data_IF_235418488327
#
_entry.id   IF_235418488327
#
_cell.length_a   1.000
_cell.length_b   1.000
_cell.length_c   1.000
_cell.angle_alpha   90.00
_cell.angle_beta   90.00
_cell.angle_gamma   90.00
#
_symmetry.space_group_name_H-M   'P 1'
#
loop_
_entity.id
_entity.type
_entity.pdbx_description
1 polymer ?
#
# COMPACT_ATOMS: atom_id res chain seq x y z
N UNK A 1 -2.07 62.26 -11.57
CA UNK A 1 -0.66 61.58 -10.54
C UNK A 1 -0.84 60.01 -11.28
N UNK A 2 -0.04 59.90 -12.50
CA UNK A 2 -0.36 58.36 -13.42
C UNK A 2 0.17 57.61 -12.35
N UNK A 3 -0.83 56.34 -12.36
CA UNK A 3 -0.81 55.03 -11.43
C UNK A 3 0.08 54.15 -12.72
N UNK A 4 1.35 53.99 -12.99
CA UNK A 4 1.81 53.06 -13.71
C UNK A 4 1.21 51.84 -13.09
N UNK A 5 0.41 50.77 -13.56
CA UNK A 5 0.38 48.92 -13.21
C UNK A 5 1.05 48.67 -13.29
N UNK A 6 1.91 48.33 -12.62
CA UNK A 6 3.05 46.91 -12.70
C UNK A 6 2.06 45.81 -12.74
N UNK A 7 1.84 44.96 -13.89
CA UNK A 7 1.37 43.71 -14.10
C UNK A 7 2.23 42.73 -14.13
N UNK A 8 2.67 41.72 -12.86
CA UNK A 8 3.51 40.81 -12.69
C UNK A 8 2.90 39.45 -12.64
N UNK A 9 3.02 38.80 -13.90
CA UNK A 9 2.26 37.75 -14.41
C UNK A 9 3.26 36.31 -13.61
N UNK A 10 2.45 35.65 -13.10
CA UNK A 10 3.01 34.59 -11.92
C UNK A 10 1.88 33.23 -13.06
N UNK A 11 2.81 33.01 -14.36
CA UNK A 11 2.83 31.39 -14.91
C UNK A 11 3.50 30.85 -15.37
N UNK A 12 3.64 29.71 -15.58
CA UNK A 12 4.76 28.71 -15.98
C UNK A 12 4.86 27.84 -16.90
N UNK A 13 5.33 27.47 -17.62
CA UNK A 13 5.07 26.52 -18.80
C UNK A 13 4.52 26.63 -20.21
N UNK A 14 4.52 28.15 -20.31
CA UNK A 14 3.66 28.41 -22.16
C UNK A 14 5.36 29.14 -22.43
N UNK A 15 6.14 28.77 -22.76
CA UNK A 15 7.31 28.99 -23.87
C UNK A 15 7.07 30.04 -24.90
N UNK A 16 5.76 29.61 -25.23
CA UNK A 16 5.11 30.56 -26.57
C UNK A 16 3.88 31.98 -25.72
N UNK A 17 3.97 32.00 -24.26
CA UNK A 17 3.03 32.96 -23.68
C UNK A 17 3.98 34.23 -23.39
N UNK A 18 5.60 34.13 -23.02
CA UNK A 18 6.11 34.89 -23.14
C UNK A 18 7.05 35.72 -24.75
N UNK A 19 6.28 34.36 -25.67
CA UNK A 19 6.79 35.25 -27.33
C UNK A 19 5.43 36.44 -27.74
N UNK A 20 4.40 36.39 -27.06
CA UNK A 20 3.05 37.07 -27.47
C UNK A 20 2.99 38.60 -26.65
N UNK A 21 3.72 39.33 -25.52
CA UNK A 21 4.12 39.98 -25.04
C UNK A 21 5.09 41.08 -25.57
N UNK A 22 4.85 41.91 -26.41
CA UNK A 22 5.72 42.94 -26.81
C UNK A 22 5.53 43.89 -25.32
N UNK A 23 6.70 44.38 -24.55
CA UNK A 23 6.10 45.14 -23.17
C UNK A 23 6.44 46.76 -24.13
N UNK A 24 6.27 46.93 -24.98
CA UNK A 24 6.79 48.21 -25.87
C UNK A 24 5.37 48.74 -26.31
N UNK A 25 5.38 50.55 -26.11
CA UNK A 25 4.63 50.91 -26.41
C UNK A 25 3.68 51.15 -27.81
N UNK A 26 3.05 50.76 -28.32
CA UNK A 26 2.57 50.86 -29.71
C UNK A 26 3.63 51.80 -30.86
N UNK A 27 3.94 52.87 -30.54
CA UNK A 27 4.39 54.05 -30.78
C UNK A 27 6.24 53.00 -31.35
N UNK A 28 6.55 52.96 -30.02
CA UNK A 28 7.31 52.01 -30.17
C UNK A 28 7.83 50.89 -31.10
N UNK A 29 6.59 50.52 -30.93
CA UNK A 29 6.71 48.63 -31.92
C UNK A 29 6.90 49.00 -33.11
N UNK A 30 6.09 50.38 -33.52
CA UNK A 30 6.00 50.67 -34.85
C UNK A 30 7.66 51.09 -35.56
N UNK A 31 8.02 51.90 -34.83
CA UNK A 31 9.56 52.31 -35.11
C UNK A 31 9.91 51.18 -35.29
N UNK A 32 10.05 50.11 -34.49
CA UNK A 32 11.00 49.32 -34.07
C UNK A 32 10.90 48.70 -35.70
N UNK A 33 9.45 48.38 -36.20
CA UNK A 33 9.47 47.11 -37.55
C UNK A 33 9.51 48.03 -38.49
N UNK A 34 9.67 49.45 -38.35
CA UNK A 34 9.71 49.96 -39.37
C UNK A 34 11.86 50.23 -40.03
N UNK A 35 12.35 50.57 -38.82
CA UNK A 35 13.94 49.81 -38.41
C UNK A 35 14.06 49.17 -39.01
N UNK A 36 13.30 47.86 -38.36
CA UNK A 36 14.10 46.46 -39.10
C UNK A 36 13.75 46.31 -40.65
N UNK A 37 12.05 46.82 -41.17
CA UNK A 37 12.20 46.81 -42.12
C UNK A 37 12.63 47.33 -42.92
N UNK A 38 13.50 48.59 -42.77
CA UNK A 38 14.38 49.57 -43.31
C UNK A 38 13.46 50.86 -44.19
N UNK A 39 12.22 50.95 -43.51
CA UNK A 39 11.35 51.46 -44.08
C UNK A 39 11.74 52.84 -43.56
N UNK A 40 11.15 53.66 -44.70
CA UNK A 40 11.16 55.20 -44.18
C UNK A 40 9.98 55.24 -42.91
N UNK A 41 10.46 56.01 -41.67
CA UNK A 41 10.00 55.86 -40.51
C UNK A 41 8.49 56.55 -40.00
N UNK A 42 8.08 56.22 -39.15
CA UNK A 42 6.50 56.55 -38.94
C UNK A 42 6.86 58.04 -38.72
N UNK A 43 6.46 58.67 -40.02
CA UNK A 43 6.28 60.24 -39.54
C UNK A 43 4.98 60.77 -38.96
N UNK A 44 4.82 61.62 -37.75
CA UNK A 44 3.10 61.95 -37.20
C UNK A 44 3.00 63.23 -37.58
N UNK A 45 1.61 63.66 -38.50
CA UNK A 45 1.88 64.85 -38.81
C UNK A 45 0.53 65.18 -37.87
N UNK A 46 0.59 66.95 -37.98
CA UNK A 46 -0.69 67.75 -37.93
C UNK A 46 -2.06 67.09 -38.32
N UNK A 47 -3.33 66.87 -37.71
CA UNK A 47 -4.85 66.22 -37.53
C UNK A 47 -4.73 64.79 -38.20
N UNK A 48 -3.73 64.15 -36.90
CA UNK A 48 -3.52 62.69 -36.95
C UNK A 48 -3.54 61.94 -38.35
N UNK A 49 -2.82 61.88 -38.83
CA UNK A 49 -1.59 61.06 -40.08
C UNK A 49 -0.88 60.88 -39.61
N UNK A 50 -0.30 59.39 -39.77
CA UNK A 50 0.88 58.74 -40.04
C UNK A 50 1.19 58.34 -41.23
N UNK A 51 2.67 59.12 -41.56
CA UNK A 51 2.88 58.45 -42.88
C UNK A 51 4.10 57.14 -42.84
N UNK A 52 4.24 55.73 -43.20
CA UNK A 52 4.99 55.39 -43.09
C UNK A 52 5.12 54.75 -45.01
N UNK A 53 6.26 54.81 -45.02
CA UNK A 53 6.60 54.49 -46.28
C UNK A 53 5.98 55.48 -47.78
N UNK A 54 5.52 54.60 -48.26
CA UNK A 54 4.08 55.28 -49.57
C UNK A 54 2.84 55.22 -48.63
N UNK A 55 2.58 55.28 -47.80
CA UNK A 55 1.13 54.82 -46.82
C UNK A 55 0.86 56.13 -45.77
N UNK A 56 -0.35 56.47 -45.99
CA UNK A 56 -0.74 57.53 -44.99
C UNK A 56 -2.17 57.03 -44.15
N UNK A 57 -2.19 56.61 -42.90
CA UNK A 57 -3.24 56.26 -42.34
C UNK A 57 -3.80 57.71 -41.35
N UNK A 58 -4.89 57.38 -41.58
CA UNK A 58 -6.05 58.57 -40.64
C UNK A 58 -6.21 57.87 -38.93
N UNK A 59 -6.01 58.36 -38.22
CA UNK A 59 -6.93 57.99 -37.13
C UNK A 59 -7.11 59.24 -35.82
N UNK A 60 -8.41 58.93 -34.88
CA UNK A 60 -8.46 59.93 -34.20
C UNK A 60 -7.19 60.16 -33.64
N UNK A 61 -6.84 61.09 -32.85
CA UNK A 61 -5.86 61.31 -31.84
C UNK A 61 -6.04 61.41 -30.88
N UNK A 62 -7.68 61.95 -30.22
CA UNK A 62 -7.93 62.37 -29.13
C UNK A 62 -8.86 60.85 -28.35
N UNK A 63 -7.98 61.07 -27.23
CA UNK A 63 -8.36 59.62 -26.48
C UNK A 63 -9.29 59.96 -25.12
N UNK A 64 -10.17 59.49 -24.78
CA UNK A 64 -11.17 60.24 -23.37
C UNK A 64 -10.25 59.32 -22.18
N UNK A 65 -9.55 60.13 -21.21
CA UNK A 65 -9.87 59.38 -19.68
C UNK A 65 -10.71 59.07 -19.20
N UNK A 66 -10.73 58.62 -17.97
CA UNK A 66 -11.82 58.52 -17.30
C UNK A 66 -12.37 59.22 -16.18
N UNK A 67 -11.51 60.66 -16.50
CA UNK A 67 -11.74 61.45 -15.85
C UNK A 67 -12.60 62.55 -17.31
N UNK A 68 -13.13 62.31 -18.13
CA UNK A 68 -13.64 63.20 -19.50
C UNK A 68 -12.84 63.93 -20.35
N UNK A 69 -11.58 64.11 -19.67
CA UNK A 69 -10.12 64.61 -20.33
C UNK A 69 -9.56 64.49 -21.62
N UNK A 70 -9.69 64.84 -22.68
CA UNK A 70 -9.26 64.75 -24.04
C UNK A 70 -7.64 64.75 -23.78
N UNK A 71 -7.11 63.66 -24.11
CA UNK A 71 -5.63 63.70 -24.09
C UNK A 71 -5.48 63.32 -25.53
N UNK A 72 -4.53 64.35 -26.26
CA UNK A 72 -3.69 63.75 -27.91
C UNK A 72 -2.62 62.88 -27.26
N UNK A 73 -3.09 61.96 -27.83
CA UNK A 73 -2.20 60.55 -28.31
C UNK A 73 -1.24 59.94 -29.71
N UNK A 74 -0.62 59.43 -30.10
CA UNK A 74 0.00 59.21 -31.00
C UNK A 74 -0.21 57.60 -30.93
N UNK A 75 -0.48 57.19 -29.48
CA UNK A 75 -0.51 55.37 -29.40
C UNK A 75 -1.97 54.59 -30.41
N UNK A 76 -3.03 55.64 -30.40
CA UNK A 76 -4.03 55.09 -31.46
C UNK A 76 -3.53 54.89 -32.65
N UNK A 77 -2.89 56.23 -33.31
CA UNK A 77 -2.16 56.26 -34.90
C UNK A 77 -1.21 54.83 -34.82
N UNK A 78 -0.49 54.99 -33.79
CA UNK A 78 0.42 53.38 -34.32
C UNK A 78 -0.11 52.48 -34.30
N UNK A 79 -1.40 51.95 -33.48
CA UNK A 79 -1.86 51.06 -33.27
C UNK A 79 -2.57 50.59 -34.36
N UNK A 80 -3.48 51.82 -35.03
CA UNK A 80 -3.89 51.66 -36.19
C UNK A 80 -3.23 50.98 -37.87
N UNK A 81 -2.00 51.70 -37.85
CA UNK A 81 -1.34 51.29 -38.62
C UNK A 81 -0.49 50.15 -38.42
N UNK A 82 -0.34 49.54 -37.16
CA UNK A 82 0.37 47.89 -36.96
C UNK A 82 -1.24 46.86 -37.22
N UNK A 83 -2.50 47.79 -36.85
CA UNK A 83 -3.61 46.72 -37.19
C UNK A 83 -3.83 46.27 -38.95
N UNK A 84 -3.07 47.31 -39.59
CA UNK A 84 -3.17 47.38 -41.35
C UNK A 84 -1.68 46.91 -41.74
N UNK A 85 -0.91 46.30 -40.93
CA UNK A 85 0.80 46.65 -41.47
C UNK A 85 0.77 45.53 -42.34
N UNK A 86 -0.37 44.55 -42.65
CA UNK A 86 -0.21 43.77 -43.94
C UNK A 86 -0.35 44.87 -45.54
N UNK A 87 -0.96 45.94 -44.63
CA UNK A 87 -1.27 46.93 -46.51
C UNK A 87 0.28 47.65 -46.79
N UNK A 88 1.57 47.19 -46.26
CA UNK A 88 2.91 48.04 -46.22
C UNK A 88 3.34 47.32 -47.28
N UNK A 89 4.15 48.19 -48.99
CA UNK A 89 4.11 47.14 -49.75
C UNK A 89 5.63 47.10 -48.61
N UNK A 90 6.34 45.42 -49.46
CA UNK A 90 7.53 44.29 -49.20
C UNK A 90 7.71 43.64 -48.07
N UNK A 91 7.29 44.38 -46.79
CA UNK A 91 7.45 44.20 -45.52
C UNK A 91 6.16 43.66 -44.58
N UNK A 92 4.46 43.96 -45.20
CA UNK A 92 3.57 44.21 -44.54
C UNK A 92 2.82 42.60 -44.79
N UNK A 93 3.15 42.25 -43.16
CA UNK A 93 2.81 40.96 -42.95
C UNK A 93 1.57 40.81 -42.22
N UNK A 94 0.99 39.81 -41.94
CA UNK A 94 -0.59 39.65 -41.44
C UNK A 94 -0.25 38.92 -39.69
N UNK A 95 -0.41 40.46 -39.12
CA UNK A 95 -0.01 40.22 -37.80
C UNK A 95 -1.26 39.17 -36.88
N UNK A 96 -0.84 38.26 -36.41
CA UNK A 96 -1.51 37.77 -35.53
C UNK A 96 -2.53 38.45 -35.04
N UNK A 97 -4.11 38.39 -35.07
CA UNK A 97 -5.92 38.85 -34.54
C UNK A 97 -4.97 38.52 -33.24
N UNK A 98 -5.40 39.07 -32.16
CA UNK A 98 -5.46 38.91 -30.42
C UNK A 98 -6.61 37.41 -30.62
N UNK A 99 -5.77 36.39 -29.72
CA UNK A 99 -6.05 34.73 -29.88
C UNK A 99 -5.76 35.27 -27.67
N UNK A 100 -6.91 35.07 -27.45
CA UNK A 100 -7.23 34.10 -26.03
C UNK A 100 -7.60 35.49 -25.07
N UNK A 101 -8.33 35.14 -23.78
CA UNK A 101 -8.59 36.55 -22.65
C UNK A 101 -7.68 35.53 -21.44
N UNK A 102 -7.02 35.95 -20.86
CA UNK A 102 -6.44 35.70 -19.60
C UNK A 102 -7.33 36.15 -18.25
N UNK A 103 -7.56 35.07 -17.79
CA UNK A 103 -8.14 35.50 -16.19
C UNK A 103 -6.63 35.58 -15.20
N UNK A 104 -6.33 36.60 -14.17
CA UNK A 104 -5.03 36.66 -13.59
C UNK A 104 -5.43 37.30 -12.00
N UNK A 105 -4.71 36.92 -10.83
CA UNK A 105 -5.07 37.69 -9.61
C UNK A 105 -3.29 38.71 -9.77
N UNK A 106 -4.50 40.14 -9.32
CA UNK A 106 -3.68 41.31 -9.56
C UNK A 106 -3.72 41.62 -8.05
N UNK A 107 -2.21 41.79 -7.64
CA UNK A 107 -2.45 42.30 -6.21
C UNK A 107 -1.86 44.16 -6.50
N UNK A 108 -2.69 45.38 -6.17
CA UNK A 108 -2.33 46.71 -6.21
C UNK A 108 -1.88 46.50 -4.67
N UNK A 109 -0.69 47.38 -4.89
CA UNK A 109 0.14 48.09 -3.81
C UNK A 109 0.09 49.30 -3.51
N UNK A 110 0.09 50.34 -2.73
CA UNK A 110 0.45 51.78 -2.70
C UNK A 110 2.14 52.00 -2.79
N UNK A 111 1.71 53.26 -3.54
CA UNK A 111 3.35 53.50 -3.76
C UNK A 111 4.35 53.74 -2.66
N UNK A 112 3.94 53.97 -1.65
CA UNK A 112 4.46 54.23 -0.48
C UNK A 112 5.27 53.34 0.05
N UNK A 113 4.79 52.31 -0.36
CA UNK A 113 5.18 50.31 0.35
C UNK A 113 6.17 50.40 -0.29
N UNK A 114 7.57 50.02 0.80
CA UNK A 114 8.64 49.49 0.10
C UNK A 114 8.30 47.83 -1.05
N UNK A 115 8.91 48.04 -2.28
CA UNK A 115 9.07 47.12 -3.30
C UNK A 115 8.53 45.93 -2.45
N UNK A 116 7.29 45.34 -3.48
CA UNK A 116 7.00 43.94 -3.24
C UNK A 116 8.11 42.48 -3.09
N UNK A 117 7.83 41.95 -2.32
CA UNK A 117 9.05 41.25 -2.22
C UNK A 117 9.25 40.38 -3.02
N UNK A 118 9.88 39.17 -3.25
CA UNK A 118 10.62 38.25 -4.87
C UNK A 118 9.09 37.46 -5.28
N UNK A 119 9.18 37.37 -6.23
CA UNK A 119 7.69 36.60 -7.16
C UNK A 119 6.64 35.50 -6.29
N UNK A 120 6.19 35.46 -5.85
CA UNK A 120 5.18 34.53 -5.33
C UNK A 120 5.64 33.10 -5.92
N UNK A 121 6.06 32.12 -5.63
CA UNK A 121 6.15 31.20 -6.56
C UNK A 121 4.91 30.11 -6.03
N UNK A 122 3.88 30.39 -7.18
CA UNK A 122 3.07 29.90 -7.02
C UNK A 122 2.94 28.33 -8.18
N UNK A 123 4.03 27.84 -7.95
CA UNK A 123 4.16 26.62 -8.61
C UNK A 123 3.21 25.09 -8.05
N UNK A 124 2.88 24.13 -8.61
CA UNK A 124 2.19 23.28 -7.84
C UNK A 124 2.87 22.49 -6.45
N UNK A 125 2.89 22.98 -5.41
CA UNK A 125 3.44 22.51 -4.08
C UNK A 125 3.71 20.65 -4.36
N UNK A 126 4.78 20.54 -4.20
CA UNK A 126 5.45 18.88 -4.65
C UNK A 126 4.78 18.09 -2.86
N UNK A 127 4.47 16.95 -2.68
CA UNK A 127 4.46 16.29 -1.52
C UNK A 127 5.45 15.79 -1.00
N UNK A 128 5.43 15.66 0.26
CA UNK A 128 6.68 15.52 1.06
C UNK A 128 6.90 14.33 1.74
N UNK A 129 7.74 13.02 1.53
CA UNK A 129 7.80 12.15 1.99
C UNK A 129 7.68 12.26 3.27
N UNK A 130 6.70 11.01 4.13
CA UNK A 130 6.99 10.94 5.58
C UNK A 130 6.70 9.45 5.62
N UNK A 131 6.67 8.97 7.19
CA UNK A 131 6.53 7.54 7.39
C UNK A 131 6.03 7.64 8.62
N UNK A 132 4.68 6.83 8.26
CA UNK A 132 4.12 6.85 9.74
C UNK A 132 3.67 5.46 10.63
N UNK A 133 4.39 5.04 11.31
CA UNK A 133 5.00 3.93 12.38
C UNK A 133 3.88 3.98 12.98
N UNK A 134 3.21 3.08 13.51
CA UNK A 134 2.33 2.45 14.46
C UNK A 134 2.73 0.94 15.15
N UNK A 135 2.73 0.93 16.10
CA UNK A 135 2.91 0.13 17.03
C UNK A 135 1.71 -0.08 17.52
N UNK A 136 1.31 -1.80 17.42
CA UNK A 136 0.36 -2.39 18.17
C UNK A 136 0.94 -3.04 19.70
N UNK A 137 0.74 -2.65 20.63
CA UNK A 137 1.14 -3.12 21.73
C UNK A 137 0.21 -4.64 22.04
N UNK A 138 -0.86 -4.21 22.69
CA UNK A 138 -1.84 -5.52 22.78
C UNK A 138 -3.41 -5.28 22.48
N UNK A 139 -4.11 -5.85 23.18
CA UNK A 139 -5.73 -5.73 22.55
C UNK A 139 -6.62 -6.22 23.73
N UNK A 140 -7.17 -5.90 24.05
CA UNK A 140 -8.02 -6.18 25.27
C UNK A 140 -9.62 -5.94 25.21
N UNK A 141 -10.74 -7.23 25.83
CA UNK A 141 -12.00 -7.11 25.57
C UNK A 141 -12.60 -7.81 24.08
N UNK A 142 -12.08 -8.79 23.70
CA UNK A 142 -11.75 -9.47 22.83
C UNK A 142 -13.40 -10.45 22.69
N UNK A 143 -14.16 -10.21 21.54
CA UNK A 143 -15.09 -10.99 21.84
C UNK A 143 -14.49 -12.76 21.43
N UNK A 144 -15.06 -13.66 22.67
CA UNK A 144 -14.59 -14.90 22.51
C UNK A 144 -15.82 -15.53 21.88
N UNK A 145 -14.76 -16.16 20.41
CA UNK A 145 -16.30 -17.02 19.51
C UNK A 145 -16.07 -18.10 19.24
N UNK A 146 -14.38 -18.96 19.39
CA UNK A 146 -14.52 -20.21 19.48
C UNK A 146 -14.45 -21.12 21.12
N UNK A 147 -15.46 -22.06 20.45
CA UNK A 147 -16.26 -22.94 21.47
C UNK A 147 -15.11 -24.11 21.93
N UNK A 148 -14.08 -24.60 22.61
CA UNK A 148 -13.31 -25.93 22.67
C UNK A 148 -14.00 -26.88 22.59
N UNK A 149 -14.39 -27.94 22.23
CA UNK A 149 -15.06 -29.00 21.97
C UNK A 149 -14.82 -29.44 22.69
N UNK A 150 -13.60 -29.49 23.31
CA UNK A 150 -12.68 -30.37 24.24
C UNK A 150 -12.64 -30.12 25.86
N UNK A 151 -12.70 -28.54 26.14
CA UNK A 151 -13.05 -28.35 27.30
C UNK A 151 -14.16 -27.54 27.86
N UNK A 152 -14.76 -27.39 26.94
CA UNK A 152 -16.30 -26.28 26.85
C UNK A 152 -15.66 -24.72 26.81
N UNK A 153 -14.35 -24.54 27.33
CA UNK A 153 -14.03 -23.32 27.48
C UNK A 153 -13.57 -22.03 26.08
N UNK A 154 -14.17 -20.97 26.48
CA UNK A 154 -14.33 -19.96 25.31
C UNK A 154 -13.06 -19.44 25.05
N UNK A 155 -12.06 -19.65 23.20
CA UNK A 155 -11.17 -19.00 23.49
C UNK A 155 -11.53 -17.98 21.90
N UNK A 156 -10.16 -17.32 21.42
CA UNK A 156 -10.43 -16.78 19.90
C UNK A 156 -8.72 -16.99 20.01
N UNK A 157 -8.61 -16.78 18.76
CA UNK A 157 -7.75 -16.60 17.45
C UNK A 157 -7.38 -15.22 17.13
N UNK A 158 -6.63 -14.24 17.88
CA UNK A 158 -6.67 -13.14 17.88
C UNK A 158 -5.91 -12.38 16.88
N UNK A 159 -6.05 -11.33 16.14
CA UNK A 159 -4.85 -10.75 15.67
C UNK A 159 -5.51 -9.51 15.41
N UNK A 160 -4.59 -8.31 15.26
CA UNK A 160 -5.16 -6.57 14.14
C UNK A 160 -4.75 -6.63 12.75
N UNK A 161 -5.52 -6.14 12.46
CA UNK A 161 -5.28 -5.45 10.81
C UNK A 161 -5.57 -4.25 11.09
N UNK A 162 -4.82 -3.38 10.22
CA UNK A 162 -4.66 -1.22 9.94
C UNK A 162 -4.28 -1.65 8.64
N UNK A 163 -5.01 -0.23 7.58
CA UNK A 163 -5.18 0.43 6.77
C UNK A 163 -5.49 1.69 6.80
N UNK A 164 -4.60 2.44 6.05
CA UNK A 164 -4.73 3.88 5.20
C UNK A 164 -6.74 4.34 4.25
N UNK A 165 -6.87 5.21 4.79
CA UNK A 165 -8.50 5.04 4.01
C UNK A 165 -7.84 5.73 2.27
N UNK A 166 -8.27 4.36 1.58
CA UNK A 166 -7.46 4.80 -0.05
C UNK A 166 -6.49 3.63 -0.20
N UNK A 167 -5.68 3.27 0.48
CA UNK A 167 -4.56 1.71 0.32
C UNK A 167 -5.48 0.58 1.33
N UNK A 168 -6.79 0.57 0.60
CA UNK A 168 -7.34 -1.25 1.03
C UNK A 168 -6.44 -2.42 0.57
N UNK A 169 -5.60 -2.08 -0.26
CA UNK A 169 -4.54 -3.35 -0.81
C UNK A 169 -3.45 -2.90 -0.18
N UNK A 170 -3.10 -2.27 0.23
CA UNK A 170 -1.79 -1.75 1.75
C UNK A 170 -1.74 -2.42 3.18
N UNK A 171 -3.06 -3.46 2.79
CA UNK A 171 -3.33 -3.75 4.36
C UNK A 171 -2.14 -4.43 5.11
N UNK A 172 -2.21 -4.03 6.50
CA UNK A 172 -0.53 -4.88 6.96
C UNK A 172 -1.41 -5.20 8.32
N UNK A 173 -1.37 -6.89 8.64
CA UNK A 173 -1.81 -7.72 9.27
C UNK A 173 -0.81 -7.50 10.48
N UNK A 174 -1.44 -8.04 11.71
CA UNK A 174 0.04 -8.75 13.00
C UNK A 174 -0.22 -10.09 12.96
N UNK A 175 0.96 -10.86 13.64
CA UNK A 175 0.79 -12.13 14.05
C UNK A 175 -0.36 -12.68 14.91
N UNK A 176 -1.18 -13.84 14.26
CA UNK A 176 -1.72 -14.69 15.65
C UNK A 176 -1.43 -14.88 17.12
N UNK A 177 -2.33 -14.65 17.96
CA UNK A 177 -2.38 -14.85 18.93
C UNK A 177 -3.63 -15.89 18.96
N UNK A 178 -2.77 -16.91 19.58
CA UNK A 178 -3.60 -18.31 19.37
C UNK A 178 -4.28 -18.48 20.80
N UNK A 179 -5.44 -18.97 20.68
CA UNK A 179 -6.40 -19.85 22.01
C UNK A 179 -6.25 -18.77 22.92
N UNK A 180 -6.55 -17.36 22.99
CA UNK A 180 -6.87 -16.76 24.28
C UNK A 180 -8.13 -16.26 24.59
N UNK A 181 -7.58 -17.23 26.39
CA UNK A 181 -9.05 -17.57 27.00
C UNK A 181 -9.39 -16.37 27.92
N UNK A 182 -8.74 -15.40 27.67
CA UNK A 182 -8.81 -13.98 28.52
C UNK A 182 -9.55 -13.04 27.66
N UNK A 183 -9.63 -12.98 26.13
CA UNK A 183 -9.57 -11.73 25.55
C UNK A 183 -8.81 -10.94 25.13
N UNK A 184 -7.69 -11.23 25.77
CA UNK A 184 -5.91 -10.44 25.64
C UNK A 184 -5.10 -10.56 24.87
N UNK A 185 -4.58 -9.93 24.07
CA UNK A 185 -4.09 -10.22 23.26
C UNK A 185 -2.20 -9.48 22.94
N UNK A 186 -1.49 -10.15 23.23
CA UNK A 186 -0.25 -9.12 23.28
C UNK A 186 0.32 -9.36 21.64
N UNK A 187 1.46 -7.98 21.10
CA UNK A 187 1.59 -8.78 19.65
C UNK A 187 2.90 -7.77 19.88
N UNK A 188 3.23 -6.76 20.22
CA UNK A 188 4.76 -5.83 20.03
C UNK A 188 4.70 -5.80 18.77
N UNK A 189 3.84 -4.83 17.41
CA UNK A 189 4.06 -5.42 16.06
C UNK A 189 3.95 -3.95 15.28
N UNK A 190 4.79 -3.70 14.79
CA UNK A 190 5.37 -2.47 13.96
C UNK A 190 4.32 -2.24 12.83
N UNK A 191 3.80 -1.57 12.27
CA UNK A 191 3.25 -1.14 11.08
C UNK A 191 4.12 0.10 10.50
N UNK A 192 4.44 0.21 9.09
CA UNK A 192 5.42 1.08 8.78
C UNK A 192 4.07 1.34 7.49
N UNK A 193 4.10 2.86 7.37
CA UNK A 193 3.55 3.02 6.06
C UNK A 193 4.32 4.34 5.56
N UNK A 194 4.86 4.46 4.74
CA UNK A 194 5.51 5.40 3.56
C UNK A 194 4.36 6.23 2.60
N UNK A 195 4.31 7.08 3.38
CA UNK A 195 3.42 8.06 2.99
C UNK A 195 3.65 9.68 2.23
N UNK A 196 2.97 10.21 0.99
CA UNK A 196 3.22 11.15 0.41
C UNK A 196 2.54 12.04 0.77
N UNK A 197 2.67 13.44 1.64
CA UNK A 197 2.11 13.93 2.37
C UNK A 197 1.98 15.64 1.66
N UNK A 198 1.02 16.10 1.48
CA UNK A 198 0.86 17.73 1.14
C UNK A 198 0.37 18.33 2.37
N UNK A 199 1.60 18.93 3.01
CA UNK A 199 0.58 19.72 4.16
C UNK A 199 -0.19 20.84 3.82
N UNK A 200 -0.44 21.64 2.94
CA UNK A 200 -1.24 22.47 2.49
C UNK A 200 -2.94 21.90 2.33
N UNK A 201 -2.98 21.23 2.32
CA UNK A 201 -4.22 20.01 1.74
C UNK A 201 -4.93 19.23 2.32
N UNK A 202 -3.85 18.88 3.85
CA UNK A 202 -3.82 18.03 4.31
C UNK A 202 -4.57 16.96 4.03
N UNK A 203 -3.82 16.05 3.03
CA UNK A 203 -4.23 15.17 1.91
C UNK A 203 -2.85 14.19 2.15
N UNK A 204 -2.68 12.73 1.68
CA UNK A 204 -1.78 12.11 1.34
C UNK A 204 -1.99 12.18 0.03
N UNK A 205 -0.85 12.34 -1.11
CA UNK A 205 -0.98 11.85 -2.69
C UNK A 205 -0.83 10.31 -3.04
N UNK A 206 -1.40 9.35 -3.32
CA UNK A 206 -1.05 8.44 -4.33
C UNK A 206 -0.87 8.52 -5.42
N UNK A 207 0.48 7.67 -6.14
CA UNK A 207 0.47 7.95 -7.68
C UNK A 207 0.03 6.26 -7.99
N UNK A 208 -0.63 5.75 -8.30
CA UNK A 208 -1.00 4.33 -9.05
C UNK A 208 -1.83 4.64 -10.67
N UNK A 209 -1.06 3.25 -11.23
CA UNK A 209 -1.32 3.04 -12.44
C UNK A 209 -2.53 2.38 -12.76
N UNK A 210 -3.41 3.15 -12.92
CA UNK A 210 -5.11 2.09 -13.50
C UNK A 210 -5.29 0.98 -14.03
N UNK A 211 -4.30 0.58 -14.87
CA UNK A 211 -4.13 -0.64 -15.81
C UNK A 211 -2.66 -0.97 -15.64
N UNK A 212 -2.22 -2.53 -15.59
CA UNK A 212 -0.80 -3.31 -15.92
C UNK A 212 -0.44 -2.18 -17.71
N UNK A 213 -1.40 -1.56 -18.33
CA UNK A 213 -0.86 -1.40 -19.77
C UNK A 213 -1.48 0.32 -19.55
N UNK A 214 -1.58 0.96 -19.02
CA UNK A 214 -1.36 2.15 -18.48
C UNK A 214 -0.02 2.77 -18.36
N UNK A 215 0.42 4.25 -19.29
CA UNK A 215 1.85 4.22 -19.06
C UNK A 215 2.13 5.76 -18.17
N UNK A 216 0.36 6.29 -18.50
CA UNK A 216 0.43 7.68 -17.18
C UNK A 216 -0.35 7.08 -15.92
N UNK A 217 0.44 7.75 -14.85
CA UNK A 217 0.11 7.26 -13.29
C UNK A 217 -0.56 8.50 -12.62
N UNK A 218 -1.93 8.32 -12.31
CA UNK A 218 -2.66 8.90 -11.83
C UNK A 218 -2.76 9.04 -10.28
N UNK A 219 -2.83 10.43 -9.73
CA UNK A 219 -2.14 11.12 -8.55
C UNK A 219 -3.86 11.26 -8.03
N UNK A 220 -3.80 10.55 -6.77
CA UNK A 220 -5.41 10.46 -6.41
C UNK A 220 -5.26 11.11 -4.82
N UNK A 221 -6.05 12.09 -4.62
CA UNK A 221 -5.55 12.93 -2.91
C UNK A 221 -6.85 12.50 -1.99
N UNK A 222 -5.95 11.64 -1.12
CA UNK A 222 -7.06 11.46 0.08
C UNK A 222 -6.96 11.56 1.01
N UNK A 223 -8.14 11.77 2.52
CA UNK A 223 -7.40 12.24 4.02
C UNK A 223 -6.81 11.01 4.55
N UNK A 224 -5.33 12.14 5.00
CA UNK A 224 -5.19 11.09 6.02
C UNK A 224 -5.92 10.60 7.27
N UNK A 225 -6.60 9.07 7.22
CA UNK A 225 -7.24 8.79 8.40
C UNK A 225 -6.84 6.79 8.48
N UNK A 226 -6.58 6.90 9.27
CA UNK A 226 -5.35 5.98 9.82
C UNK A 226 -7.39 4.85 9.95
N UNK A 227 -6.91 3.08 10.07
CA UNK A 227 -8.60 2.13 10.04
C UNK A 227 -7.93 1.14 10.71
N UNK A 228 -8.22 0.84 12.43
CA UNK A 228 -7.64 -0.25 13.02
C UNK A 228 -8.87 -1.27 13.32
N UNK A 229 -8.45 -2.75 12.91
CA UNK A 229 -9.87 -3.36 13.29
C UNK A 229 -9.82 -3.64 14.97
N UNK A 230 -10.50 -3.85 15.92
CA UNK A 230 -10.51 -3.75 16.78
C UNK A 230 -10.51 -2.48 18.36
N UNK A 231 -10.84 -3.16 19.34
CA UNK A 231 -9.62 -2.51 20.28
C UNK A 231 -8.60 -2.41 20.65
N UNK A 232 -7.93 -2.07 20.57
CA UNK A 232 -6.12 -1.85 20.18
C UNK A 232 -5.68 -0.27 21.30
N UNK A 233 -4.81 -0.73 21.73
CA UNK A 233 -3.81 0.03 22.24
C UNK A 233 -2.18 0.18 21.68
N UNK A 234 -2.27 1.10 20.75
CA UNK A 234 -1.75 1.49 19.85
C UNK A 234 -0.82 2.75 20.15
N UNK A 235 0.53 2.81 19.70
CA UNK A 235 1.41 4.06 19.70
C UNK A 235 1.77 4.74 18.19
N UNK A 236 1.51 6.16 17.69
CA UNK A 236 1.98 6.55 16.59
C UNK A 236 2.94 7.73 16.39
N UNK A 237 3.98 7.42 15.62
CA UNK A 237 5.02 7.99 15.47
C UNK A 237 5.13 8.55 13.89
N UNK A 238 4.90 9.93 13.72
CA UNK A 238 5.02 10.57 12.56
C UNK A 238 6.63 11.09 12.41
N UNK A 239 7.40 10.43 11.11
CA UNK A 239 8.47 11.14 11.14
C UNK A 239 8.18 12.00 9.72
N UNK A 240 9.29 12.46 9.35
CA UNK A 240 9.47 12.80 7.96
C UNK A 240 10.70 12.12 7.11
N UNK A 241 10.53 11.92 6.02
CA UNK A 241 11.75 10.93 5.35
C UNK A 241 12.94 10.89 5.85
N UNK A 242 13.30 12.03 5.68
CA UNK A 242 14.93 12.54 6.38
C UNK A 242 14.89 11.90 7.57
N UNK A 243 14.14 11.95 8.71
CA UNK A 243 14.35 11.39 10.19
C UNK A 243 14.06 10.02 9.56
N UNK A 244 12.97 9.22 8.78
CA UNK A 244 12.92 8.33 9.20
C UNK A 244 14.22 7.33 8.34
N UNK A 245 14.97 7.86 7.16
CA UNK A 245 16.17 7.60 6.62
C UNK A 245 17.16 7.55 7.98
N UNK A 246 17.14 8.31 8.52
CA UNK A 246 18.34 8.37 9.70
C UNK A 246 18.09 7.35 11.04
N UNK A 247 16.96 6.84 10.55
CA UNK A 247 16.48 5.72 12.09
C UNK A 247 15.65 4.89 11.52
N UNK A 248 16.46 3.87 10.59
CA UNK A 248 15.26 2.77 9.79
C UNK A 248 14.94 1.80 10.45
N UNK A 249 13.44 1.46 10.08
CA UNK A 249 12.94 0.40 10.79
C UNK A 249 12.50 -0.81 9.98
N UNK A 250 12.61 -2.01 10.54
CA UNK A 250 12.08 -2.92 9.94
C UNK A 250 10.12 -2.99 10.12
N UNK A 251 9.73 -3.80 9.51
CA UNK A 251 8.14 -4.03 9.48
C UNK A 251 7.94 -5.35 10.42
N UNK A 252 6.86 -5.40 11.43
CA UNK A 252 6.44 -5.90 12.66
C UNK A 252 8.05 -6.09 13.49
N UNK A 253 8.35 -7.21 13.77
CA UNK A 253 9.47 -7.43 14.70
C UNK A 253 10.58 -7.88 13.81
N UNK A 254 10.93 -7.42 12.08
CA UNK A 254 12.17 -7.51 11.51
C UNK A 254 13.15 -6.24 11.69
N UNK A 255 14.41 -6.71 11.61
CA UNK A 255 15.39 -5.60 11.36
C UNK A 255 15.05 -4.41 10.34
N UNK A 256 15.51 -3.38 10.41
CA UNK A 256 16.53 -2.67 11.36
C UNK A 256 15.49 -2.48 13.01
N UNK A 257 16.35 -2.64 13.96
CA UNK A 257 15.44 -2.15 15.18
C UNK A 257 14.12 -3.12 15.25
N UNK A 258 14.56 -4.74 15.70
CA UNK A 258 13.77 -5.53 15.71
C UNK A 258 12.85 -5.52 17.20
N UNK A 259 11.77 -5.76 17.38
CA UNK A 259 10.57 -4.91 18.97
C UNK A 259 11.20 -6.40 19.15
N UNK A 260 11.32 -6.58 20.74
CA UNK A 260 10.91 -8.10 21.47
C UNK A 260 9.76 -8.64 21.35
N UNK A 261 10.18 -9.80 21.32
CA UNK A 261 9.00 -11.14 20.93
C UNK A 261 7.96 -10.49 22.43
N UNK A 262 6.91 -10.67 22.47
CA UNK A 262 5.44 -10.58 23.25
C UNK A 262 5.82 -11.94 24.42
N UNK A 263 5.55 -11.50 25.43
CA UNK A 263 5.78 -12.92 26.73
C UNK A 263 4.36 -13.48 26.73
N UNK A 264 4.25 -14.48 25.67
CA UNK A 264 3.42 -15.47 25.34
C UNK A 264 3.20 -17.16 26.31
N UNK A 265 2.50 -17.72 26.87
CA UNK A 265 3.14 -18.73 26.95
C UNK A 265 2.87 -19.61 25.84
N UNK A 266 3.92 -20.88 25.82
CA UNK A 266 4.03 -21.73 25.05
C UNK A 266 3.20 -22.95 24.81
N UNK A 267 1.95 -22.48 24.05
CA UNK A 267 1.07 -23.33 23.16
C UNK A 267 1.58 -24.16 22.29
N UNK A 268 2.96 -23.97 21.84
CA UNK A 268 3.21 -25.20 20.66
C UNK A 268 3.55 -26.93 21.26
N UNK A 269 3.06 -27.28 22.13
CA UNK A 269 2.79 -28.50 22.97
C UNK A 269 1.45 -29.08 23.01
N UNK A 270 0.83 -27.91 23.50
CA UNK A 270 -0.77 -28.29 23.81
C UNK A 270 -1.01 -28.97 22.43
N UNK A 271 -1.23 -28.03 21.17
CA UNK A 271 -1.53 -28.98 20.44
C UNK A 271 -1.21 -30.50 19.71
N UNK A 272 -0.05 -31.28 20.48
CA UNK A 272 0.37 -32.26 20.74
C UNK A 272 -0.89 -33.37 21.13
N UNK A 273 -0.92 -32.32 22.70
CA UNK A 273 -1.33 -33.50 23.60
C UNK A 273 -2.90 -33.09 23.99
N UNK A 274 -3.93 -32.31 22.92
CA UNK A 274 -5.18 -32.09 23.51
C UNK A 274 -5.91 -33.30 22.30
N UNK A 275 -4.84 -34.29 21.35
CA UNK A 275 -5.71 -34.83 20.86
C UNK A 275 -5.53 -36.56 21.75
N UNK A 276 -4.88 -36.25 22.97
CA UNK A 276 -4.54 -37.85 23.56
C UNK A 276 -5.45 -37.65 24.73
N UNK A 277 -5.43 -35.94 25.35
CA UNK A 277 -6.64 -35.80 26.15
C UNK A 277 -7.95 -36.12 26.04
N UNK A 278 -8.34 -35.90 24.75
CA UNK A 278 -9.61 -36.18 23.86
C UNK A 278 -9.90 -37.77 23.74
N UNK A 279 -9.02 -37.93 23.28
CA UNK A 279 -8.99 -39.72 23.21
C UNK A 279 -8.71 -40.28 24.52
N UNK A 280 -8.51 -39.93 25.85
CA UNK A 280 -8.56 -40.58 26.81
C UNK A 280 -10.06 -40.54 27.08
N UNK A 281 -10.35 -39.10 26.98
CA UNK A 281 -11.73 -38.76 27.85
C UNK A 281 -12.81 -39.72 26.95
N UNK A 282 -13.00 -39.54 25.80
CA UNK A 282 -13.48 -40.66 24.48
C UNK A 282 -13.68 -42.03 24.85
N UNK A 283 -12.44 -42.76 25.15
CA UNK A 283 -12.45 -44.04 25.39
C UNK A 283 -12.41 -44.64 27.36
N UNK A 284 -12.33 -43.41 28.17
CA UNK A 284 -12.13 -43.62 29.36
C UNK A 284 -13.65 -43.04 29.99
N UNK A 285 -14.66 -42.18 29.27
CA UNK A 285 -15.93 -41.45 30.02
C UNK A 285 -17.10 -42.13 29.11
N UNK A 286 -17.31 -42.40 27.96
CA UNK A 286 -18.19 -42.14 26.84
C UNK A 286 -18.31 -43.67 26.87
N UNK A 287 -17.25 -44.74 26.30
CA UNK A 287 -17.08 -46.02 25.75
C UNK A 287 -16.09 -46.81 26.73
N UNK A 288 -16.15 -46.23 28.08
CA UNK A 288 -16.08 -47.15 29.10
C UNK A 288 -16.22 -48.41 29.49
N UNK A 289 -17.77 -49.02 29.21
CA UNK A 289 -18.43 -49.93 29.70
C UNK A 289 -18.15 -50.75 27.79
N UNK A 290 -18.32 -50.31 27.11
CA UNK A 290 -17.93 -51.07 25.65
C UNK A 290 -16.76 -51.72 25.61
N UNK A 291 -15.66 -50.70 25.88
CA UNK A 291 -14.22 -51.02 25.80
C UNK A 291 -13.68 -52.01 26.85
N UNK A 292 -14.82 -52.43 27.86
CA UNK A 292 -14.40 -53.19 28.63
C UNK A 292 -15.35 -54.62 28.03
N UNK A 293 -16.40 -54.25 27.76
CA UNK A 293 -17.08 -55.40 27.08
C UNK A 293 -16.37 -56.31 25.79
N UNK A 294 -15.90 -55.13 24.48
CA UNK A 294 -14.95 -56.25 24.28
C UNK A 294 -13.77 -56.96 24.67
N UNK A 295 -13.03 -56.27 25.57
CA UNK A 295 -11.49 -56.70 25.81
C UNK A 295 -11.94 -57.90 26.78
N UNK A 296 -13.29 -57.98 27.50
CA UNK A 296 -13.20 -59.41 28.05
C UNK A 296 -14.14 -60.66 26.91
N UNK A 297 -14.88 -59.73 25.86
CA UNK A 297 -15.22 -60.81 24.74
C UNK A 297 -14.14 -61.65 24.08
N UNK A 298 -12.98 -60.56 23.96
CA UNK A 298 -11.52 -61.07 23.10
C UNK A 298 -10.90 -62.12 23.82
N UNK A 299 -10.90 -61.19 25.16
CA UNK A 299 -10.52 -62.79 26.24
C UNK A 299 -11.53 -63.95 26.33
N UNK A 300 -12.38 -64.01 26.36
CA UNK A 300 -13.35 -65.25 26.27
C UNK A 300 -13.38 -66.24 24.99
N UNK A 301 -13.10 -65.23 23.64
CA UNK A 301 -12.53 -66.09 22.45
C UNK A 301 -11.67 -66.86 22.71
N UNK A 302 -10.46 -66.05 23.09
CA UNK A 302 -8.82 -66.50 23.28
C UNK A 302 -9.29 -67.93 24.20
N UNK A 303 -9.46 -67.94 25.44
CA UNK A 303 -9.79 -68.76 25.96
C UNK A 303 -10.52 -69.97 25.11
N UNK A 304 -11.64 -70.00 24.54
CA UNK A 304 -12.09 -70.85 23.44
C UNK A 304 -11.22 -71.26 22.94
N UNK A 305 -10.33 -70.38 22.09
CA UNK A 305 -9.53 -70.87 21.32
C UNK A 305 -8.58 -71.75 21.78
N UNK A 306 -7.91 -71.35 22.78
CA UNK A 306 -6.90 -72.64 23.62
C UNK A 306 -7.77 -73.66 24.49
N UNK A 307 -9.10 -73.72 24.38
CA UNK A 307 -10.19 -74.90 24.88
C UNK A 307 -10.19 -75.63 23.08
N UNK A 308 -10.53 -75.08 22.47
CA UNK A 308 -10.44 -75.83 21.36
C UNK A 308 -9.42 -76.80 20.47
N UNK A 309 -8.10 -75.82 20.94
CA UNK A 309 -7.04 -76.11 20.46
C UNK A 309 -6.51 -77.48 21.55
N UNK A 310 -7.38 -77.68 22.81
CA UNK A 310 -6.85 -78.67 24.00
C UNK A 310 -8.19 -79.51 23.76
N UNK A 311 -8.69 -79.70 22.61
CA UNK A 311 -9.42 -80.99 22.59
C UNK A 311 -9.23 -82.01 21.55
N UNK A 312 -8.47 -83.07 21.82
CA UNK A 312 -8.12 -84.01 21.24
C UNK A 312 -9.48 -84.86 19.87
N UNK A 313 -9.02 -84.88 18.91
CA UNK A 313 -9.93 -85.99 18.11
C UNK A 313 -8.80 -87.44 17.19
N UNK A 314 -8.55 -87.71 18.08
CA UNK A 314 -8.11 -89.16 18.06
C UNK A 314 -6.66 -90.11 18.37
N UNK A 315 -6.59 -91.34 18.79
CA UNK A 315 -6.04 -91.43 20.02
C UNK A 315 -4.21 -92.00 19.24
N UNK A 316 -3.27 -92.20 20.26
CA UNK A 316 -2.16 -92.66 20.17
C UNK A 316 -1.08 -92.12 19.60
N UNK A 317 -0.35 -91.01 19.68
CA UNK A 317 0.97 -90.82 19.28
C UNK A 317 1.36 -89.52 20.55
N UNK A 318 0.77 -89.72 21.80
CA UNK A 318 0.54 -88.43 22.58
C UNK A 318 1.86 -87.83 23.19
N UNK A 319 3.16 -87.93 23.02
CA UNK A 319 4.33 -87.40 23.35
C UNK A 319 5.42 -86.72 22.48
N UNK A 320 5.74 -87.75 21.48
CA UNK A 320 6.44 -87.37 20.44
C UNK A 320 6.46 -85.98 19.07
N UNK A 321 4.95 -86.03 18.80
CA UNK A 321 4.59 -85.10 17.92
C UNK A 321 4.84 -83.74 18.49
N UNK A 322 4.76 -83.18 19.68
CA UNK A 322 4.50 -81.92 20.37
C UNK A 322 5.49 -81.09 20.80
N UNK A 323 6.98 -81.19 20.38
CA UNK A 323 8.23 -81.35 20.35
C UNK A 323 9.03 -80.72 18.57
N UNK A 324 8.50 -81.53 17.98
CA UNK A 324 9.14 -81.69 16.53
C UNK A 324 9.02 -80.49 16.22
N UNK A 325 7.72 -80.02 15.69
CA UNK A 325 7.13 -78.58 14.73
C UNK A 325 7.37 -77.62 15.38
N UNK A 326 7.28 -77.83 16.64
CA UNK A 326 7.89 -76.27 17.38
C UNK A 326 9.05 -76.08 17.90
N UNK A 327 10.02 -77.06 18.07
CA UNK A 327 11.15 -76.91 17.77
C UNK A 327 11.91 -76.29 16.51
N UNK A 328 10.91 -76.76 15.41
CA UNK A 328 11.51 -76.61 14.03
C UNK A 328 10.66 -75.06 13.23
N UNK A 329 10.04 -74.92 14.12
CA UNK A 329 9.23 -73.60 13.64
C UNK A 329 10.11 -72.52 14.66
N UNK A 330 10.40 -72.54 15.81
CA UNK A 330 11.13 -71.65 16.68
C UNK A 330 12.86 -71.75 16.10
N UNK A 331 12.97 -72.72 15.82
CA UNK A 331 14.71 -72.73 15.15
C UNK A 331 14.73 -71.97 13.92
N UNK A 332 13.13 -71.99 12.45
CA UNK A 332 13.46 -71.46 11.31
C UNK A 332 13.14 -70.16 11.76
N UNK A 333 12.24 -69.39 12.48
CA UNK A 333 11.44 -68.18 12.82
C UNK A 333 12.84 -67.06 13.50
N UNK A 334 13.57 -68.19 14.67
CA UNK A 334 14.06 -67.26 16.13
C UNK A 334 15.77 -67.14 15.49
N UNK A 335 16.17 -68.21 14.63
CA UNK A 335 18.08 -68.35 14.77
C UNK A 335 18.16 -67.80 12.85
N UNK A 336 17.03 -67.86 12.37
CA UNK A 336 17.40 -66.86 10.47
C UNK A 336 16.81 -65.90 10.46
N UNK A 337 16.09 -65.94 11.10
CA UNK A 337 15.08 -64.19 10.44
C UNK A 337 14.73 -63.66 11.95
N UNK A 338 15.17 -63.73 13.02
CA UNK A 338 14.84 -62.89 14.31
C UNK A 338 15.31 -61.56 13.75
N UNK A 339 16.22 -61.10 13.23
CA UNK A 339 16.28 -59.87 13.14
C UNK A 339 15.54 -59.22 11.52
N UNK A 340 15.48 -59.81 10.60
CA UNK A 340 14.59 -59.71 9.79
C UNK A 340 13.04 -59.06 10.21
N UNK A 341 12.40 -59.95 10.86
CA UNK A 341 11.39 -59.74 11.30
C UNK A 341 11.04 -58.81 12.59
N UNK A 342 11.97 -58.15 13.28
CA UNK A 342 12.48 -57.07 13.91
C UNK A 342 12.66 -56.10 12.88
N UNK A 343 13.22 -56.23 11.74
CA UNK A 343 13.26 -54.72 10.91
C UNK A 343 12.29 -54.28 10.44
N UNK A 344 11.28 -55.63 9.83
CA UNK A 344 10.12 -55.01 9.40
C UNK A 344 9.09 -54.84 9.96
N UNK A 345 9.15 -55.53 11.25
CA UNK A 345 8.11 -54.69 12.25
C UNK A 345 8.04 -53.09 12.50
N UNK A 346 9.37 -52.87 12.72
CA UNK A 346 10.39 -51.60 13.11
C UNK A 346 10.21 -50.78 12.32
N UNK A 347 10.15 -51.21 10.94
CA UNK A 347 9.75 -49.88 9.60
C UNK A 347 8.76 -49.56 9.35
N UNK A 348 7.17 -50.87 9.37
CA UNK A 348 5.78 -50.82 9.74
C UNK A 348 5.15 -49.89 10.03
N UNK A 349 6.31 -49.88 11.55
CA UNK A 349 5.74 -49.28 12.93
C UNK A 349 6.08 -47.74 12.28
N UNK A 350 7.43 -47.49 12.01
CA UNK A 350 7.78 -46.15 11.56
C UNK A 350 7.45 -45.64 10.31
N UNK A 351 6.45 -46.46 9.71
CA UNK A 351 5.81 -45.83 8.65
C UNK A 351 4.31 -45.50 8.68
N UNK A 352 3.72 -46.54 9.75
CA UNK A 352 2.85 -45.97 10.08
C UNK A 352 2.83 -44.74 10.93
N UNK A 353 3.68 -44.44 12.04
CA UNK A 353 4.25 -43.59 12.96
C UNK A 353 4.01 -42.17 11.89
N UNK A 354 4.95 -42.59 10.94
CA UNK A 354 5.16 -41.15 9.47
C UNK A 354 3.73 -40.70 8.78
N UNK A 355 2.91 -41.77 8.71
CA UNK A 355 1.51 -41.61 8.19
C UNK A 355 0.79 -40.96 8.95
N UNK A 356 1.00 -41.01 10.31
CA UNK A 356 -0.03 -40.59 11.25
C UNK A 356 0.37 -39.16 11.40
N UNK A 357 1.81 -39.09 11.28
CA UNK A 357 2.50 -37.58 11.64
C UNK A 357 2.05 -36.55 10.32
N UNK A 358 2.10 -37.13 8.75
CA UNK A 358 1.98 -36.38 7.61
C UNK A 358 0.43 -36.10 7.97
N UNK A 359 -0.74 -36.98 8.38
CA UNK A 359 -1.86 -37.00 8.25
C UNK A 359 -2.29 -35.56 9.61
N UNK A 360 -1.65 -35.58 10.50
CA UNK A 360 -2.03 -34.69 11.40
C UNK A 360 -1.22 -33.27 11.25
N UNK A 361 -0.26 -33.59 9.50
CA UNK A 361 0.27 -31.94 10.24
C UNK A 361 -0.46 -30.72 9.28
N UNK A 362 -0.36 -30.03 10.31
CA UNK A 362 -1.37 -28.59 9.69
C UNK A 362 -1.13 -28.21 8.59
N UNK A 363 -2.07 -27.77 7.77
CA UNK A 363 -1.43 -27.20 6.61
C UNK A 363 -0.62 -26.24 6.32
N UNK A 364 -0.58 -25.11 6.80
CA UNK A 364 0.52 -24.10 6.77
C UNK A 364 2.01 -24.58 6.93
N UNK A 365 2.68 -26.12 7.20
CA UNK A 365 3.80 -26.81 7.84
C UNK A 365 3.80 -27.33 6.35
N UNK A 366 3.07 -27.64 5.72
CA UNK A 366 3.19 -28.01 4.39
C UNK A 366 3.50 -27.12 3.23
N UNK A 367 3.03 -25.58 2.99
CA UNK A 367 3.34 -24.77 2.58
C UNK A 367 4.62 -24.11 2.80
N UNK A 368 5.05 -24.04 3.87
CA UNK A 368 6.27 -23.47 4.42
C UNK A 368 7.54 -24.92 4.17
N UNK A 369 7.39 -26.18 4.10
CA UNK A 369 8.03 -26.94 3.65
C UNK A 369 7.97 -27.37 2.12
N UNK A 370 7.14 -26.67 0.90
CA UNK A 370 6.75 -26.75 -0.14
C UNK A 370 7.51 -25.33 -0.92
N UNK A 371 8.42 -24.47 0.09
CA UNK A 371 8.73 -23.57 -0.35
C UNK A 371 7.61 -22.10 -1.34
N UNK A 372 6.28 -22.73 -0.95
CA UNK A 372 4.95 -21.71 -1.21
C UNK A 372 4.92 -20.61 -0.43
#
# INVERSE_FOLDING_TARGET
MDSTLTVSIYDWDLPWLQRVRDPMKPTQILAKLCKDGKLDGPHYGPAGRVKVENRVFMAPTEIEDENGLKRQTDEHLALTVLKHWEEIPKVGCKLVPEHGRIEMWVDIFPKDMTAPGPALDISPRRPKKFELRVIVWNTDEVVLEDDDIFTGEKSSDIFVRGWLKGQQEDKQDTDVHYHSITGEGNFNWRFVYPIDYLMAEEKIVISKKESMFAWDETEYKIPARLNLQGKVEAELHLLTGEEAERSPVGEGRNEPDPMEKPNRPDIALLWFLIPFKAAKHLICDQYRWLTIKLFSALLLLAILGLFLYSMPGRPDIALLWFLIPFKAAKHLICDQYRWLTIKIVSVLLLLAILGLFLYNMPGYMVKKMLGA
#
